data_IF_759137074346
#
_entry.id   IF_759137074346
#
_cell.length_a   1.000
_cell.length_b   1.000
_cell.length_c   1.000
_cell.angle_alpha   90.00
_cell.angle_beta   90.00
_cell.angle_gamma   90.00
#
_symmetry.space_group_name_H-M   'P 1'
#
loop_
_entity.id
_entity.type
_entity.pdbx_description
1 polymer ?
#
# COMPACT_ATOMS: atom_id res chain seq x y z
N UNK A 1 -20.50 -15.76 -39.69
CA UNK A 1 -19.60 -15.27 -38.10
C UNK A 1 -18.14 -15.67 -38.81
N UNK A 2 -17.27 -14.79 -39.00
CA UNK A 2 -16.04 -14.70 -39.13
C UNK A 2 -15.27 -14.65 -37.88
N UNK A 3 -14.94 -15.62 -37.89
CA UNK A 3 -13.57 -16.02 -36.56
C UNK A 3 -12.76 -14.56 -36.38
N UNK A 4 -12.56 -13.90 -35.47
CA UNK A 4 -11.26 -13.01 -35.09
C UNK A 4 -10.12 -13.84 -35.19
N UNK A 5 -9.16 -13.40 -36.57
CA UNK A 5 -7.96 -14.46 -36.31
C UNK A 5 -7.21 -14.34 -34.93
N UNK A 6 -7.34 -14.98 -34.01
CA UNK A 6 -6.14 -15.05 -33.04
C UNK A 6 -4.48 -14.76 -33.73
N UNK A 7 -4.61 -13.21 -33.19
CA UNK A 7 -3.18 -13.07 -33.57
C UNK A 7 -2.36 -14.04 -32.54
N UNK A 8 -1.58 -14.69 -33.48
CA UNK A 8 -0.22 -15.10 -32.70
C UNK A 8 0.60 -14.53 -31.64
N UNK A 9 0.24 -14.60 -30.30
CA UNK A 9 1.37 -14.01 -29.55
C UNK A 9 2.84 -14.51 -30.43
N UNK A 10 2.98 -13.31 -30.36
CA UNK A 10 4.61 -13.58 -31.02
C UNK A 10 5.24 -13.19 -29.78
N UNK A 11 5.94 -14.52 -29.22
CA UNK A 11 6.77 -14.75 -28.56
C UNK A 11 8.09 -14.50 -28.63
N UNK A 12 8.96 -13.88 -29.99
CA UNK A 12 9.85 -13.46 -30.43
C UNK A 12 9.79 -11.92 -30.49
N UNK A 13 10.56 -11.56 -30.14
CA UNK A 13 10.83 -9.86 -30.43
C UNK A 13 11.96 -9.95 -30.96
N UNK A 14 11.97 -9.85 -32.23
CA UNK A 14 13.19 -9.34 -33.23
C UNK A 14 13.96 -8.62 -33.05
N UNK A 15 14.69 -8.33 -33.75
CA UNK A 15 15.83 -7.33 -33.79
C UNK A 15 15.57 -5.99 -33.54
N UNK A 16 14.86 -5.20 -32.70
CA UNK A 16 13.89 -4.44 -33.05
C UNK A 16 15.05 -3.54 -31.78
N UNK A 17 15.94 -2.52 -32.88
CA UNK A 17 16.68 -1.25 -32.10
C UNK A 17 16.00 -0.03 -31.73
N UNK A 18 16.49 0.37 -30.28
CA UNK A 18 16.06 1.37 -29.95
C UNK A 18 17.05 2.40 -30.59
N UNK A 19 16.36 3.44 -32.50
CA UNK A 19 17.35 4.58 -32.58
C UNK A 19 17.57 5.30 -31.28
N UNK A 20 18.40 5.71 -30.94
CA UNK A 20 19.40 7.00 -30.21
C UNK A 20 19.88 7.60 -31.21
N UNK A 21 20.41 9.67 -30.39
CA UNK A 21 20.71 10.38 -31.27
C UNK A 21 22.07 10.69 -30.93
N UNK A 22 23.23 10.55 -31.13
CA UNK A 22 23.99 11.37 -29.67
C UNK A 22 24.31 13.51 -30.10
N UNK A 23 25.23 13.67 -29.01
CA UNK A 23 25.01 14.96 -29.16
C UNK A 23 25.48 15.52 -30.57
N UNK A 24 25.88 14.94 -31.31
CA UNK A 24 26.34 15.42 -32.73
C UNK A 24 25.43 15.17 -33.62
N UNK A 25 23.98 14.38 -33.91
CA UNK A 25 22.85 14.03 -34.51
C UNK A 25 23.48 12.83 -34.71
N UNK A 26 24.49 12.18 -34.97
CA UNK A 26 24.41 10.61 -35.06
C UNK A 26 23.63 9.57 -34.99
N UNK A 27 22.95 8.32 -35.65
CA UNK A 27 22.71 7.16 -34.52
C UNK A 27 23.27 6.05 -33.94
N UNK A 28 22.92 6.10 -32.94
CA UNK A 28 23.52 5.10 -32.10
C UNK A 28 22.72 3.86 -31.87
N UNK A 29 23.52 3.01 -32.14
CA UNK A 29 22.78 2.09 -31.49
C UNK A 29 23.60 1.30 -30.11
N UNK A 30 22.37 1.00 -29.33
CA UNK A 30 22.57 0.63 -27.87
C UNK A 30 21.65 -1.14 -27.88
N UNK A 31 22.35 -2.01 -27.37
CA UNK A 31 22.42 -3.47 -26.84
C UNK A 31 20.79 -3.24 -25.97
N UNK A 32 19.76 -4.14 -26.05
CA UNK A 32 18.47 -3.68 -25.37
C UNK A 32 19.49 -4.08 -23.41
N UNK A 33 20.21 -4.99 -23.43
CA UNK A 33 20.76 -5.39 -22.50
C UNK A 33 21.40 -3.98 -21.64
N UNK A 34 22.41 -3.34 -22.33
CA UNK A 34 22.74 -2.38 -22.02
C UNK A 34 21.91 -1.15 -21.70
N UNK A 35 20.50 -0.89 -22.41
CA UNK A 35 19.77 -0.16 -22.56
C UNK A 35 19.27 0.16 -21.29
N UNK A 36 18.37 -1.51 -20.71
CA UNK A 36 17.78 -1.62 -19.86
C UNK A 36 18.79 -1.62 -18.55
N UNK A 37 19.84 -1.53 -18.28
CA UNK A 37 20.93 -1.71 -17.53
C UNK A 37 21.07 -0.18 -17.16
N UNK A 38 21.05 1.03 -18.33
CA UNK A 38 21.48 2.03 -17.99
C UNK A 38 19.70 3.15 -17.52
N UNK A 39 19.11 2.31 -18.25
CA UNK A 39 17.35 3.23 -17.16
C UNK A 39 17.10 2.50 -15.96
N UNK A 40 17.92 1.49 -15.64
CA UNK A 40 17.62 0.91 -14.05
C UNK A 40 18.40 1.78 -13.44
N UNK A 41 19.87 2.55 -14.12
CA UNK A 41 20.71 3.18 -13.30
C UNK A 41 20.20 4.10 -13.04
N UNK A 42 20.10 5.35 -14.35
CA UNK A 42 19.20 6.36 -14.07
C UNK A 42 17.81 6.50 -13.54
N UNK A 43 16.75 5.06 -13.06
CA UNK A 43 15.71 4.67 -12.63
C UNK A 43 16.03 4.89 -11.03
N UNK A 44 17.22 5.21 -10.50
CA UNK A 44 17.66 5.34 -9.14
C UNK A 44 17.65 6.50 -8.87
N UNK A 45 17.83 7.69 -10.20
CA UNK A 45 18.04 9.09 -9.76
C UNK A 45 16.07 9.61 -9.82
N UNK A 46 14.89 8.12 -10.22
CA UNK A 46 13.88 9.03 -9.80
C UNK A 46 13.53 8.53 -8.32
N UNK A 47 13.05 9.78 -7.57
CA UNK A 47 12.82 9.84 -6.38
C UNK A 47 11.52 9.84 -6.13
N UNK A 48 11.34 9.62 -4.54
CA UNK A 48 9.34 9.87 -4.52
C UNK A 48 9.04 11.84 -4.46
N UNK A 49 9.89 12.43 -4.78
CA UNK A 49 9.38 13.82 -4.94
C UNK A 49 9.64 14.41 -6.69
N UNK A 50 10.72 13.72 -7.27
CA UNK A 50 10.38 14.05 -8.51
C UNK A 50 10.44 13.07 -9.65
N UNK A 51 9.45 13.14 -10.72
CA UNK A 51 8.68 12.48 -11.85
C UNK A 51 8.11 11.38 -11.46
N UNK A 52 7.25 11.11 -10.51
CA UNK A 52 5.81 10.87 -10.64
C UNK A 52 5.48 9.23 -10.24
N UNK A 53 6.54 8.71 -9.31
CA UNK A 53 6.73 7.46 -8.67
C UNK A 53 5.85 7.49 -7.23
N UNK A 54 4.29 7.15 -7.36
CA UNK A 54 3.70 7.09 -6.26
C UNK A 54 4.93 6.51 -4.95
N UNK A 55 5.12 6.83 -3.96
CA UNK A 55 5.94 5.97 -3.09
C UNK A 55 5.15 5.01 -2.82
N UNK A 56 5.84 3.28 -2.81
CA UNK A 56 5.01 2.17 -1.85
C UNK A 56 4.74 2.29 -1.01
N UNK A 57 3.53 2.30 -0.42
CA UNK A 57 2.66 1.88 0.56
C UNK A 57 2.12 3.15 0.75
N UNK A 58 1.86 4.49 0.25
CA UNK A 58 0.76 5.15 0.48
C UNK A 58 -0.53 4.38 -0.20
N UNK A 59 -0.37 3.80 -1.16
CA UNK A 59 -1.93 2.65 -1.46
C UNK A 59 -1.30 1.33 -1.25
N UNK A 60 -1.79 0.70 -0.58
CA UNK A 60 -1.83 -0.78 -1.01
C UNK A 60 -3.25 -1.75 -0.52
N UNK A 61 -3.01 -2.63 -1.32
CA UNK A 61 -4.39 -3.50 -1.55
C UNK A 61 -3.82 -4.96 -1.24
N UNK A 62 -4.97 -5.58 -0.24
CA UNK A 62 -4.82 -7.00 -0.22
C UNK A 62 -6.16 -7.80 -0.31
N UNK A 63 -6.26 -8.57 -1.24
CA UNK A 63 -7.52 -9.60 -1.85
C UNK A 63 -7.08 -11.02 -0.99
N UNK A 64 -6.69 -11.14 0.03
CA UNK A 64 -6.48 -12.34 1.44
C UNK A 64 -7.77 -12.26 2.08
N UNK A 65 -8.70 -13.59 2.21
CA UNK A 65 -8.85 -13.75 3.76
C UNK A 65 -8.16 -13.59 4.90
N UNK A 66 -7.69 -12.59 5.30
CA UNK A 66 -6.69 -12.31 6.61
C UNK A 66 -6.69 -10.97 7.14
N UNK A 67 -5.93 -11.22 8.42
CA UNK A 67 -6.27 -10.41 9.53
C UNK A 67 -5.10 -9.39 8.28
N UNK A 68 -5.00 -8.25 8.58
CA UNK A 68 -4.04 -7.61 7.55
C UNK A 68 -3.40 -6.24 8.49
N UNK A 69 -1.79 -5.97 9.03
CA UNK A 69 -0.75 -4.85 9.15
C UNK A 69 -1.04 -3.83 8.08
N UNK A 70 -1.88 -2.90 9.05
CA UNK A 70 -2.34 -1.74 7.62
C UNK A 70 -0.74 -0.58 7.49
N UNK A 71 -0.61 -0.18 9.26
CA UNK A 71 0.66 0.44 9.34
C UNK A 71 1.56 0.37 10.72
N UNK A 72 2.39 0.85 10.44
CA UNK A 72 3.14 0.64 12.18
C UNK A 72 3.78 2.46 12.13
N UNK A 73 3.71 2.89 13.40
CA UNK A 73 4.24 4.01 13.92
C UNK A 73 5.37 4.05 14.14
N UNK A 74 6.04 4.97 14.00
CA UNK A 74 7.71 5.30 14.15
C UNK A 74 7.64 6.16 15.79
N UNK A 75 8.73 5.97 16.31
CA UNK A 75 8.65 6.75 18.07
C UNK A 75 9.45 7.96 18.02
N UNK A 76 8.39 8.69 16.89
CA UNK A 76 8.05 10.41 16.74
C UNK A 76 6.77 10.50 16.85
N UNK A 77 6.51 12.26 16.86
CA UNK A 77 5.32 12.08 16.67
C UNK A 77 4.42 11.74 15.53
N UNK A 78 3.21 11.47 15.79
CA UNK A 78 2.22 10.33 15.03
C UNK A 78 1.13 11.47 14.41
N UNK A 79 0.72 11.92 13.17
CA UNK A 79 -0.10 13.03 12.97
C UNK A 79 -0.84 12.04 11.23
N UNK A 80 -1.40 11.31 11.42
CA UNK A 80 -1.81 9.97 10.52
C UNK A 80 -2.99 9.98 10.33
N UNK A 81 -3.62 9.96 8.79
CA UNK A 81 -4.87 9.45 8.74
C UNK A 81 -4.96 8.56 7.04
N UNK A 82 -6.04 7.69 7.34
CA UNK A 82 -6.07 6.69 6.13
C UNK A 82 -7.49 6.38 5.36
N UNK A 83 -7.81 5.95 4.56
CA UNK A 83 -9.28 5.84 4.30
C UNK A 83 -9.28 3.86 3.96
N UNK A 84 -10.23 3.50 4.28
CA UNK A 84 -9.94 1.93 4.32
C UNK A 84 -11.31 1.84 3.79
N UNK A 85 -10.91 0.76 2.39
CA UNK A 85 -12.32 0.29 2.01
C UNK A 85 -11.93 -1.61 2.19
N UNK A 86 -13.20 -2.01 2.76
CA UNK A 86 -13.24 -3.54 2.77
C UNK A 86 -14.21 -3.65 1.95
N UNK A 87 -14.21 -5.28 1.66
CA UNK A 87 -15.61 -5.81 1.17
C UNK A 87 -15.60 -7.52 1.03
N UNK A 88 -16.78 -7.35 2.01
CA UNK A 88 -17.27 -9.16 1.45
C UNK A 88 -17.25 -9.49 0.03
N UNK A 89 -16.83 -10.82 -0.32
CA UNK A 89 -17.11 -11.69 -1.51
C UNK A 89 -18.27 -11.75 -1.58
N UNK A 90 -19.36 -11.83 -0.76
CA UNK A 90 -20.45 -12.52 -1.19
C UNK A 90 -21.58 -11.50 -1.16
N UNK A 91 -21.28 -10.23 -0.57
CA UNK A 91 -21.92 -8.54 -0.93
C UNK A 91 -21.68 -7.94 -1.66
N UNK A 92 -20.44 -7.83 -2.08
CA UNK A 92 -19.59 -6.99 -3.59
C UNK A 92 -19.60 -5.49 -2.81
N UNK A 93 -20.60 -4.98 -1.89
CA UNK A 93 -20.82 -3.64 -1.16
C UNK A 93 -19.58 -3.49 -0.10
N UNK A 94 -18.46 -2.58 -0.61
CA UNK A 94 -17.58 -2.04 0.14
C UNK A 94 -17.96 -1.31 1.40
N UNK A 95 -17.55 -1.43 2.71
CA UNK A 95 -17.27 -0.59 3.90
C UNK A 95 -16.29 0.14 3.32
N UNK A 96 -16.43 1.81 3.95
CA UNK A 96 -15.66 2.80 3.94
C UNK A 96 -15.21 3.45 5.57
N UNK A 97 -13.96 3.21 5.94
CA UNK A 97 -13.80 4.15 6.97
C UNK A 97 -13.08 4.99 7.24
N UNK A 98 -12.94 5.75 7.85
CA UNK A 98 -11.61 6.91 7.94
C UNK A 98 -11.17 7.04 9.61
N UNK A 99 -9.58 6.41 9.49
CA UNK A 99 -8.96 6.43 10.41
C UNK A 99 -7.96 7.14 10.14
N UNK A 100 -8.29 7.77 12.16
CA UNK A 100 -7.18 8.96 12.19
C UNK A 100 -6.46 8.42 13.30
N UNK A 101 -5.00 8.90 13.48
CA UNK A 101 -4.61 8.38 14.78
C UNK A 101 -3.02 9.79 15.24
N UNK A 102 -3.13 9.77 16.33
CA UNK A 102 -2.58 11.25 16.86
C UNK A 102 -1.37 10.56 17.73
N UNK A 103 -0.27 11.03 18.07
CA UNK A 103 0.84 10.65 19.21
C UNK A 103 1.66 11.86 19.20
N UNK A 104 1.79 12.57 20.33
CA UNK A 104 2.41 13.62 20.99
C UNK A 104 3.96 13.18 21.31
N UNK A 105 5.34 13.97 20.69
CA UNK A 105 6.32 13.58 20.65
C UNK A 105 6.85 13.05 21.78
N UNK A 106 7.62 12.09 21.79
CA UNK A 106 8.68 11.63 23.22
C UNK A 106 7.76 10.72 24.41
N UNK A 107 6.24 10.51 23.56
CA UNK A 107 5.11 9.24 24.24
C UNK A 107 5.31 8.08 23.38
N UNK A 108 5.45 6.99 24.54
CA UNK A 108 5.95 5.32 23.98
C UNK A 108 4.52 5.09 23.77
N UNK A 109 3.58 5.33 24.82
CA UNK A 109 2.24 4.57 24.94
C UNK A 109 1.27 4.41 23.99
N UNK A 110 0.13 4.06 23.43
CA UNK A 110 -0.44 3.57 22.80
C UNK A 110 -1.21 5.17 21.94
N UNK A 111 -1.22 4.88 20.79
CA UNK A 111 -1.63 6.04 19.79
C UNK A 111 -2.95 6.43 20.20
N UNK A 112 -3.63 7.47 20.07
CA UNK A 112 -5.28 7.64 20.24
C UNK A 112 -5.52 6.84 18.27
N UNK A 113 -6.30 6.38 18.58
CA UNK A 113 -6.62 5.93 16.67
C UNK A 113 -8.56 5.81 17.16
N UNK A 114 -8.85 6.85 16.07
CA UNK A 114 -10.49 6.92 15.88
C UNK A 114 -10.71 6.34 14.91
N UNK A 115 -11.62 5.69 14.76
CA UNK A 115 -11.89 5.30 13.51
C UNK A 115 -13.82 5.95 13.32
N UNK A 116 -14.05 6.22 12.01
CA UNK A 116 -15.18 6.59 11.32
C UNK A 116 -15.59 5.80 11.06
N UNK A 117 -17.07 5.15 10.59
CA UNK A 117 -17.70 4.67 9.43
C UNK A 117 -18.22 5.97 8.68
N UNK A 118 -17.81 5.71 7.19
CA UNK A 118 -18.18 6.53 5.97
C UNK A 118 -19.33 6.10 5.26
N UNK A 119 -19.37 4.54 5.24
CA UNK A 119 -20.69 3.94 4.83
C UNK A 119 -20.46 2.36 4.98
N UNK A 120 -21.46 2.09 4.56
CA UNK A 120 -21.88 1.13 4.83
C UNK A 120 -22.81 0.23 6.48
N UNK A 121 -22.09 -0.77 6.53
CA UNK A 121 -23.04 -1.75 8.14
C UNK A 121 -22.74 -2.45 8.65
N UNK A 122 -21.65 -3.18 8.04
CA UNK A 122 -20.84 -4.35 8.73
C UNK A 122 -19.42 -3.51 9.66
N UNK A 123 -19.13 -3.52 10.83
CA UNK A 123 -18.22 -3.17 12.10
C UNK A 123 -16.75 -3.93 11.81
N UNK A 124 -16.11 -2.89 11.42
CA UNK A 124 -14.57 -4.00 11.32
C UNK A 124 -13.86 -3.58 12.70
N UNK A 125 -13.22 -4.08 13.53
CA UNK A 125 -11.93 -3.45 14.65
C UNK A 125 -10.52 -3.50 13.83
N UNK A 126 -10.45 -2.65 14.29
CA UNK A 126 -9.33 -1.69 14.17
C UNK A 126 -8.28 -1.60 15.37
N UNK A 127 -7.26 -3.05 15.93
CA UNK A 127 -6.71 -2.89 16.74
C UNK A 127 -5.00 -2.72 16.59
N UNK A 128 -4.82 -1.73 17.25
CA UNK A 128 -3.41 -1.11 17.80
C UNK A 128 -2.39 -2.15 18.89
N UNK A 129 -1.33 -2.40 18.55
CA UNK A 129 -0.72 -3.00 19.96
C UNK A 129 0.93 -2.64 19.51
N UNK A 130 1.22 -1.82 20.53
CA UNK A 130 2.04 -1.26 20.80
C UNK A 130 3.41 -1.73 21.67
N UNK A 131 4.63 -2.52 21.34
CA UNK A 131 5.49 -2.59 21.83
C UNK A 131 5.98 -1.59 23.16
N UNK A 132 7.59 -2.03 23.63
CA UNK A 132 7.76 -1.57 24.68
C UNK A 132 8.72 -0.07 24.28
N UNK A 133 9.30 0.02 23.16
CA UNK A 133 9.72 0.88 22.00
C UNK A 133 8.72 1.89 21.97
N UNK A 134 7.57 1.80 21.73
CA UNK A 134 6.54 2.59 21.38
C UNK A 134 6.35 2.39 20.36
N UNK A 135 6.67 1.74 18.98
CA UNK A 135 6.08 1.38 17.75
C UNK A 135 4.87 0.59 18.33
N UNK A 136 3.66 1.14 17.65
CA UNK A 136 2.32 0.75 17.29
C UNK A 136 2.23 -0.24 16.22
N UNK A 137 2.06 -0.94 16.09
CA UNK A 137 1.47 -2.14 14.58
C UNK A 137 -0.25 -1.32 14.84
N UNK A 138 -1.00 -1.27 13.47
CA UNK A 138 -1.98 -0.89 13.53
C UNK A 138 -2.67 -2.17 12.30
N UNK A 139 -3.48 -2.92 13.33
CA UNK A 139 -4.35 -3.95 12.48
C UNK A 139 -5.70 -4.19 12.30
N UNK A 140 -6.22 -4.69 10.64
CA UNK A 140 -7.36 -4.53 10.37
C UNK A 140 -7.80 -6.12 10.98
N UNK A 141 -8.86 -6.47 12.08
CA UNK A 141 -8.71 -7.72 12.07
C UNK A 141 -10.04 -8.32 11.54
N UNK A 142 -9.56 -9.57 10.60
CA UNK A 142 -10.53 -10.62 9.51
C UNK A 142 -11.50 -11.14 10.67
N UNK A 143 -12.46 -10.59 10.28
CA UNK A 143 -13.69 -11.76 10.45
C UNK A 143 -14.13 -12.36 9.31
N UNK A 144 -15.35 -13.55 9.66
CA UNK A 144 -15.54 -14.08 9.13
C UNK A 144 -15.97 -13.96 7.52
N UNK A 145 -16.10 -12.08 6.96
CA UNK A 145 -16.30 -12.25 5.92
C UNK A 145 -15.43 -11.32 5.20
N UNK A 146 -14.36 -10.81 5.66
CA UNK A 146 -13.09 -9.59 4.93
C UNK A 146 -11.95 -10.32 4.32
N UNK A 147 -12.17 -10.52 2.70
CA UNK A 147 -11.72 -10.71 1.68
C UNK A 147 -11.13 -9.90 1.06
N UNK A 148 -11.32 -8.56 0.75
CA UNK A 148 -10.53 -7.57 0.15
C UNK A 148 -10.46 -6.69 0.84
N UNK A 149 -9.32 -5.84 1.38
CA UNK A 149 -9.10 -4.66 1.79
C UNK A 149 -8.02 -3.94 0.71
N UNK A 150 -8.10 -2.36 0.58
CA UNK A 150 -7.85 -1.42 0.21
C UNK A 150 -7.52 -0.30 1.13
N UNK A 151 -6.68 0.13 1.11
CA UNK A 151 -6.23 1.75 2.03
C UNK A 151 -5.36 2.75 1.04
N UNK A 152 -5.51 3.56 1.34
CA UNK A 152 -5.06 5.33 0.83
C UNK A 152 -4.85 5.61 2.02
N UNK A 153 -3.22 5.99 2.52
CA UNK A 153 -3.11 7.09 3.13
C UNK A 153 -3.45 8.50 3.06
N UNK A 154 -3.70 9.67 3.69
CA UNK A 154 -3.70 10.38 3.57
C UNK A 154 -3.10 11.67 4.02
N UNK A 155 -2.92 11.31 5.21
CA UNK A 155 -1.18 11.75 6.14
C UNK A 155 -0.36 10.72 6.99
N UNK A 156 0.54 10.64 6.48
CA UNK A 156 1.69 9.81 6.93
C UNK A 156 2.52 10.25 8.50
N UNK A 157 2.54 11.36 8.50
CA UNK A 157 3.62 11.73 9.34
C UNK A 157 3.65 10.79 10.66
N UNK A 158 4.96 10.23 11.24
CA UNK A 158 5.36 9.66 11.84
C UNK A 158 4.66 7.99 11.60
N UNK A 159 3.92 7.35 10.35
CA UNK A 159 3.99 6.03 10.39
C UNK A 159 4.72 5.34 8.96
N UNK A 160 4.42 4.19 8.97
CA UNK A 160 4.99 3.51 7.70
C UNK A 160 3.75 2.57 7.14
N UNK A 161 3.51 2.67 5.92
CA UNK A 161 2.25 1.98 5.88
C UNK A 161 3.05 0.31 5.55
N UNK A 162 2.26 -0.66 5.64
CA UNK A 162 2.90 -1.92 5.69
C UNK A 162 1.61 -2.83 4.62
N UNK A 163 0.81 -3.04 4.89
CA UNK A 163 -0.28 -3.99 3.69
C UNK A 163 0.03 -4.94 3.73
N UNK A 164 0.35 -5.92 5.00
CA UNK A 164 0.89 -7.11 4.85
C UNK A 164 0.05 -8.00 5.66
N UNK A 165 -0.21 -9.40 5.34
CA UNK A 165 -1.18 -10.20 5.95
C UNK A 165 -0.53 -10.69 7.23
N UNK A 166 -1.43 -10.56 8.74
CA UNK A 166 -1.49 -10.92 9.78
C UNK A 166 -2.28 -12.12 10.71
N UNK A 167 -1.96 -12.55 11.52
CA UNK A 167 -2.22 -13.54 11.76
C UNK A 167 -3.52 -12.96 13.41
N UNK A 168 -4.59 -13.35 14.16
CA UNK A 168 -5.00 -12.94 15.20
C UNK A 168 -3.96 -12.94 16.25
N UNK A 169 -2.94 -14.01 16.51
CA UNK A 169 -2.38 -13.65 17.55
C UNK A 169 -1.35 -12.80 17.99
N UNK A 170 -1.22 -12.42 16.23
CA UNK A 170 -0.04 -11.12 16.52
C UNK A 170 -0.50 -9.65 17.34
N UNK A 171 -1.67 -9.36 17.63
CA UNK A 171 -2.12 -8.62 18.13
C UNK A 171 -3.36 -8.65 19.32
N UNK A 172 -2.99 -10.38 19.83
CA UNK A 172 -3.78 -10.31 20.82
C UNK A 172 -2.88 -9.51 22.21
N UNK A 173 -4.02 -9.06 22.78
CA UNK A 173 -3.83 -8.21 24.07
C UNK A 173 -3.59 -6.52 23.05
N UNK A 174 -3.64 -6.16 22.37
CA UNK A 174 -3.83 -5.26 21.70
C UNK A 174 -5.18 -4.01 22.17
N UNK A 175 -4.75 -3.07 21.96
CA UNK A 175 -6.03 -2.27 22.41
C UNK A 175 -6.90 -1.89 20.69
N UNK A 176 -8.12 -2.03 21.63
CA UNK A 176 -9.56 -1.49 19.98
C UNK A 176 -9.36 -0.04 19.90
N UNK A 177 -9.22 0.06 18.93
CA UNK A 177 -9.73 1.65 18.78
C UNK A 177 -10.76 2.38 18.46
N UNK A 178 -10.98 3.23 18.76
CA UNK A 178 -12.24 4.07 19.33
C UNK A 178 -13.26 4.74 17.90
N UNK A 179 -14.80 4.02 18.21
CA UNK A 179 -15.35 4.57 17.26
C UNK A 179 -16.17 5.31 17.49
N UNK A 180 -16.08 5.82 16.42
CA UNK A 180 -17.15 7.56 16.68
C UNK A 180 -18.17 7.57 15.76
#
# INVERSE_FOLDING_TARGET
>A
MGKLNETTQVNTIGSEFVLLTDSNGLPVRISKNNLAEVIRSVMNEANIVDKGLMPAGIVGSINKGASTLLCETQSITVTASMLLSISATTTGIPNLYFISMARAASNTGNPIIKVKVLAGTYNMKIIGKTDADGKCKVYAERTQYTPVIDVIAMSTFGITMKMESADNSEFEGGFEATLE
#
